data_IF_379543330137
#
_entry.id   IF_379543330137
#
_cell.length_a   1.000
_cell.length_b   1.000
_cell.length_c   1.000
_cell.angle_alpha   90.00
_cell.angle_beta   90.00
_cell.angle_gamma   90.00
#
_symmetry.space_group_name_H-M   'P 1'
#
loop_
_entity.id
_entity.type
_entity.pdbx_description
1 polymer ?
#
# COMPACT_ATOMS: atom_id res chain seq x y z
N UNK A 1 40.62 31.75 33.76
CA UNK A 1 39.23 31.77 33.51
C UNK A 1 38.47 32.05 32.36
N UNK A 2 39.03 32.47 31.33
CA UNK A 2 38.49 32.66 30.00
C UNK A 2 38.29 31.08 29.18
N UNK A 3 39.65 30.83 29.38
CA UNK A 3 39.54 29.39 28.63
C UNK A 3 38.45 28.31 29.10
N UNK A 4 38.10 28.32 30.67
CA UNK A 4 37.54 27.39 31.36
C UNK A 4 36.12 27.88 31.06
N UNK A 5 35.71 28.83 30.37
CA UNK A 5 34.08 29.33 30.27
C UNK A 5 33.98 28.91 28.98
N UNK A 6 34.90 29.17 27.97
CA UNK A 6 34.96 28.29 26.46
C UNK A 6 34.67 26.55 26.50
N UNK A 7 35.35 26.60 27.31
CA UNK A 7 34.88 24.76 27.48
C UNK A 7 33.93 23.89 27.71
N UNK A 8 33.07 24.90 29.10
CA UNK A 8 31.79 24.99 29.63
C UNK A 8 30.87 25.51 28.79
N UNK A 9 31.12 26.32 27.90
CA UNK A 9 30.12 26.87 26.81
C UNK A 9 29.65 25.89 25.57
N UNK A 10 31.10 25.22 25.57
CA UNK A 10 31.36 24.68 23.88
C UNK A 10 30.80 22.91 24.48
N UNK A 11 30.79 22.56 25.66
CA UNK A 11 30.41 21.22 26.41
C UNK A 11 28.91 21.21 26.46
N UNK A 12 27.97 22.70 26.90
CA UNK A 12 26.98 22.65 27.03
C UNK A 12 26.10 22.83 25.39
N UNK A 13 26.92 23.30 24.54
CA UNK A 13 25.94 23.20 23.02
C UNK A 13 25.97 22.05 22.59
N UNK A 14 27.06 20.92 22.98
CA UNK A 14 27.01 19.90 22.19
C UNK A 14 26.74 18.74 23.09
N UNK A 15 25.98 19.31 24.36
CA UNK A 15 24.71 18.39 25.27
C UNK A 15 23.56 18.78 24.68
N UNK A 16 23.21 19.98 24.53
CA UNK A 16 21.92 20.51 23.72
C UNK A 16 21.46 20.26 22.43
N UNK A 17 22.71 19.80 21.62
CA UNK A 17 22.24 19.54 20.00
C UNK A 17 22.06 18.06 20.56
N UNK A 18 22.72 16.77 21.01
CA UNK A 18 22.23 15.62 21.17
C UNK A 18 21.21 15.26 22.25
N UNK A 19 20.80 16.23 23.07
CA UNK A 19 19.32 16.43 23.17
C UNK A 19 18.31 16.38 22.54
N UNK A 20 18.58 17.00 21.28
CA UNK A 20 17.30 17.49 20.14
C UNK A 20 17.72 17.14 18.83
N UNK A 21 18.18 15.85 19.17
CA UNK A 21 18.35 14.71 18.49
C UNK A 21 17.48 13.24 18.37
N UNK A 22 16.57 13.69 18.88
CA UNK A 22 15.21 12.97 19.09
C UNK A 22 15.09 11.75 17.67
N UNK A 23 15.08 10.62 17.67
CA UNK A 23 14.52 9.98 16.26
C UNK A 23 13.04 10.59 15.92
N UNK A 24 13.08 11.14 14.64
CA UNK A 24 11.96 11.14 14.16
C UNK A 24 11.28 9.85 13.79
N UNK A 25 10.22 9.05 14.20
CA UNK A 25 9.54 8.12 13.88
C UNK A 25 8.74 8.78 12.53
N UNK A 26 9.38 8.45 11.63
CA UNK A 26 8.85 8.57 10.19
C UNK A 26 7.97 7.30 10.26
N UNK A 27 6.28 7.64 10.55
CA UNK A 27 5.21 6.67 10.03
C UNK A 27 5.22 6.01 9.10
N UNK A 28 6.29 5.31 8.64
CA UNK A 28 6.30 4.67 7.61
C UNK A 28 4.77 4.06 6.97
N UNK A 29 4.28 5.17 6.16
CA UNK A 29 3.02 4.73 5.46
C UNK A 29 2.98 3.59 4.47
N UNK A 30 2.97 2.36 4.75
CA UNK A 30 2.94 1.42 3.73
C UNK A 30 1.52 1.70 2.83
N UNK A 31 1.99 1.78 1.22
CA UNK A 31 0.86 2.09 0.66
C UNK A 31 -0.09 0.49 0.27
N UNK A 32 -1.01 0.27 0.11
CA UNK A 32 -1.68 -1.01 -0.85
C UNK A 32 -1.43 -0.93 -2.26
N UNK A 33 -1.71 -2.38 -2.86
CA UNK A 33 -1.23 -2.37 -4.08
C UNK A 33 -1.99 -3.33 -4.69
N UNK A 34 -2.54 -2.86 -5.86
CA UNK A 34 -3.59 -4.03 -6.88
C UNK A 34 -3.22 -4.04 -8.03
N UNK A 35 -2.59 -5.05 -8.38
CA UNK A 35 -2.08 -5.96 -9.30
C UNK A 35 -3.36 -6.27 -10.09
N UNK A 36 -3.12 -6.45 -11.78
CA UNK A 36 -4.17 -6.79 -12.63
C UNK A 36 -3.29 -7.08 -13.60
N UNK A 37 -3.20 -8.71 -14.35
CA UNK A 37 -2.52 -8.89 -15.13
C UNK A 37 -3.83 -9.57 -16.50
N UNK A 38 -3.33 -8.92 -17.70
CA UNK A 38 -4.71 -9.47 -18.51
C UNK A 38 -3.78 -11.33 -18.77
N UNK A 39 -4.25 -12.16 -18.64
CA UNK A 39 -4.01 -13.67 -18.76
C UNK A 39 -4.40 -14.52 -20.13
N UNK A 40 -5.55 -13.76 -20.52
CA UNK A 40 -6.39 -14.02 -21.74
C UNK A 40 -7.44 -13.22 -22.15
N UNK A 41 -8.23 -12.95 -23.16
CA UNK A 41 -8.77 -11.72 -23.12
C UNK A 41 -10.39 -12.32 -22.57
N UNK A 42 -10.93 -11.01 -21.37
CA UNK A 42 -11.66 -10.87 -20.50
C UNK A 42 -11.18 -11.74 -19.28
N UNK A 43 -10.09 -12.71 -19.55
CA UNK A 43 -9.39 -13.15 -17.82
C UNK A 43 -7.99 -12.13 -17.43
N UNK A 44 -8.69 -12.13 -16.08
CA UNK A 44 -7.34 -11.76 -15.33
C UNK A 44 -6.80 -12.17 -14.54
N UNK A 45 -5.78 -12.25 -14.34
CA UNK A 45 -5.18 -12.49 -12.61
C UNK A 45 -4.93 -11.04 -11.87
N UNK A 46 -5.10 -11.37 -10.57
CA UNK A 46 -5.23 -10.21 -9.57
C UNK A 46 -4.07 -10.62 -8.64
N UNK A 47 -3.68 -9.68 -7.69
CA UNK A 47 -2.93 -9.60 -6.76
C UNK A 47 -3.19 -8.42 -5.94
N UNK A 48 -4.08 -8.53 -4.86
CA UNK A 48 -4.13 -7.44 -3.89
C UNK A 48 -3.58 -7.91 -2.45
N UNK A 49 -2.47 -6.70 -2.44
CA UNK A 49 -1.49 -6.35 -1.31
C UNK A 49 -2.15 -5.27 -0.25
N UNK A 50 -2.55 -5.40 0.98
CA UNK A 50 -2.77 -4.26 1.46
C UNK A 50 -2.07 -4.65 3.17
N UNK A 51 -1.65 -3.65 3.43
CA UNK A 51 -0.93 -3.37 5.10
C UNK A 51 -1.96 -3.86 5.83
N UNK A 52 -1.45 -4.41 6.72
CA UNK A 52 -2.09 -4.85 8.39
C UNK A 52 -1.73 -3.81 9.52
N UNK A 53 -2.66 -4.02 10.20
CA UNK A 53 -1.93 -2.83 11.97
C UNK A 53 -2.74 -4.21 12.81
N UNK A 54 -1.73 -3.83 13.33
CA UNK A 54 -1.39 -4.83 14.51
C UNK A 54 -0.78 -6.13 14.10
N UNK A 55 -0.14 -6.92 15.95
CA UNK A 55 0.41 -7.94 15.17
C UNK A 55 0.03 -9.37 14.67
N UNK A 56 0.64 -9.95 14.62
CA UNK A 56 0.18 -11.82 14.10
C UNK A 56 -1.05 -12.30 14.64
N UNK A 57 -2.01 -11.89 15.92
CA UNK A 57 -3.11 -11.87 16.25
C UNK A 57 -4.36 -11.10 16.45
N UNK A 58 -3.91 -10.07 15.59
CA UNK A 58 -5.14 -9.13 15.15
C UNK A 58 -4.86 -8.74 13.54
N UNK A 59 -5.04 -9.82 12.48
CA UNK A 59 -5.71 -9.53 10.99
C UNK A 59 -6.37 -8.72 10.53
N UNK A 60 -7.38 -7.78 11.08
CA UNK A 60 -7.72 -6.88 10.51
C UNK A 60 -7.05 -6.35 9.80
N UNK A 61 -6.99 -6.35 7.98
CA UNK A 61 -6.78 -5.62 7.13
C UNK A 61 -7.58 -4.16 7.40
N UNK A 62 -7.06 -2.71 6.75
CA UNK A 62 -7.82 -1.90 6.85
C UNK A 62 -8.66 -1.80 6.44
N UNK A 63 -9.67 -2.82 6.13
CA UNK A 63 -10.85 -2.66 5.54
C UNK A 63 -11.14 -1.87 3.98
N UNK A 64 -9.77 -2.40 3.24
CA UNK A 64 -9.67 -1.40 1.80
C UNK A 64 -10.47 -3.01 1.02
N UNK A 65 -11.35 -2.90 0.22
CA UNK A 65 -11.95 -3.56 -0.64
C UNK A 65 -11.36 -2.96 -2.24
N UNK A 66 -11.24 -3.99 -3.18
CA UNK A 66 -11.48 -3.83 -4.54
C UNK A 66 -12.54 -3.89 -5.02
N UNK A 67 -13.27 -2.67 -5.78
CA UNK A 67 -14.16 -2.94 -6.53
C UNK A 67 -14.22 -3.03 -7.77
N UNK A 68 -14.53 -3.95 -8.54
CA UNK A 68 -14.56 -4.03 -10.36
C UNK A 68 -16.11 -3.38 -10.64
N UNK A 69 -15.83 -3.46 -11.68
CA UNK A 69 -17.22 -2.92 -12.87
C UNK A 69 -18.24 -4.59 -12.62
N UNK A 70 -19.52 -4.16 -12.80
CA UNK A 70 -20.42 -5.40 -12.59
C UNK A 70 -20.09 -6.30 -13.56
N UNK A 71 -19.46 -5.93 -15.03
CA UNK A 71 -19.54 -6.60 -15.77
C UNK A 71 -18.81 -7.96 -15.18
N UNK A 72 -17.77 -7.49 -14.29
CA UNK A 72 -16.54 -8.40 -13.76
C UNK A 72 -17.25 -9.14 -12.90
N UNK A 73 -16.53 -10.88 -13.03
CA UNK A 73 -16.73 -11.42 -11.60
C UNK A 73 -15.97 -12.53 -11.13
N UNK A 74 -15.89 -12.46 -10.31
CA UNK A 74 -14.39 -13.14 -9.74
C UNK A 74 -14.50 -14.25 -9.45
N UNK A 75 -13.34 -15.27 -10.19
CA UNK A 75 -13.57 -16.52 -9.64
C UNK A 75 -13.58 -17.16 -8.13
N UNK A 76 -13.60 -18.51 -7.71
CA UNK A 76 -13.51 -19.05 -6.68
C UNK A 76 -12.61 -18.96 -6.25
N UNK A 77 -11.41 -19.11 -6.70
CA UNK A 77 -9.77 -19.61 -6.57
C UNK A 77 -9.56 -18.51 -5.91
N UNK A 78 -9.51 -18.21 -4.43
CA UNK A 78 -9.14 -17.11 -3.93
C UNK A 78 -7.87 -17.97 -2.72
N UNK A 79 -6.90 -17.46 -2.96
CA UNK A 79 -5.62 -17.47 -1.81
C UNK A 79 -5.13 -16.54 -1.14
N UNK A 80 -5.68 -16.39 0.38
CA UNK A 80 -5.23 -15.53 1.18
C UNK A 80 -3.80 -15.88 1.94
N UNK A 81 -2.88 -15.16 1.75
CA UNK A 81 -1.29 -15.33 2.60
C UNK A 81 -1.19 -13.90 3.57
N UNK A 82 -1.19 -14.36 4.86
CA UNK A 82 -0.44 -13.41 5.54
C UNK A 82 1.27 -13.15 5.98
N UNK A 83 1.75 -12.21 5.17
CA UNK A 83 2.80 -12.27 5.43
C UNK A 83 3.40 -11.02 6.20
N UNK A 84 4.94 -10.85 7.21
CA UNK A 84 5.15 -9.60 7.61
C UNK A 84 4.65 -8.10 7.41
N UNK A 85 3.83 -7.73 7.92
CA UNK A 85 2.94 -6.62 7.85
C UNK A 85 2.06 -5.98 6.83
N UNK A 86 2.03 -7.41 5.57
CA UNK A 86 0.90 -7.59 4.75
C UNK A 86 0.43 -8.08 4.35
N UNK A 87 -1.43 -7.91 4.32
CA UNK A 87 -2.05 -9.07 3.53
C UNK A 87 -1.72 -9.41 2.38
N UNK A 88 -1.86 -10.67 1.59
CA UNK A 88 -1.66 -10.34 -0.01
C UNK A 88 -2.80 -11.59 -0.22
N UNK A 89 -3.60 -11.08 -1.19
CA UNK A 89 -5.14 -12.46 -1.46
C UNK A 89 -4.92 -12.12 -3.19
N UNK A 90 -4.59 -13.49 -3.70
CA UNK A 90 -4.84 -13.03 -4.46
C UNK A 90 -5.95 -14.38 -5.88
N UNK A 91 -6.46 -13.93 -6.46
CA UNK A 91 -7.81 -14.53 -7.07
C UNK A 91 -7.73 -14.34 -8.57
N UNK A 92 -8.72 -14.78 -9.47
CA UNK A 92 -8.95 -14.75 -10.81
C UNK A 92 -9.85 -13.83 -10.79
N UNK A 93 -10.17 -13.28 -12.54
CA UNK A 93 -11.52 -11.92 -12.75
C UNK A 93 -11.77 -12.00 -14.38
N UNK A 94 -12.98 -12.16 -14.39
CA UNK A 94 -13.70 -12.61 -15.64
C UNK A 94 -14.10 -10.84 -16.08
N UNK A 95 -14.12 -10.53 -16.82
CA UNK A 95 -14.99 -9.12 -17.23
C UNK A 95 -15.38 -9.07 -18.78
N UNK A 96 -16.24 -9.36 -18.68
CA UNK A 96 -16.89 -9.40 -19.84
C UNK A 96 -16.92 -8.05 -20.60
N UNK A 97 -16.39 -8.33 -21.97
CA UNK A 97 -15.97 -6.79 -22.72
C UNK A 97 -14.78 -6.06 -22.11
N UNK A 98 -14.17 -6.60 -21.16
CA UNK A 98 -12.87 -6.37 -20.81
C UNK A 98 -12.99 -5.25 -19.42
N UNK A 99 -11.72 -4.77 -19.24
CA UNK A 99 -11.24 -4.06 -18.12
C UNK A 99 -10.65 -2.56 -19.00
N UNK A 100 -10.80 -2.58 -19.88
CA UNK A 100 -10.46 -1.00 -20.74
C UNK A 100 -11.22 -0.28 -20.64
N UNK A 101 -10.94 1.31 -20.64
CA UNK A 101 -11.73 2.38 -19.79
C UNK A 101 -12.92 2.17 -18.98
N UNK A 102 -13.03 1.04 -18.12
CA UNK A 102 -13.99 0.84 -17.14
C UNK A 102 -13.14 1.34 -15.35
N UNK A 103 -14.15 1.20 -15.03
CA UNK A 103 -13.53 2.15 -13.64
C UNK A 103 -12.91 1.17 -12.44
N UNK A 104 -12.24 1.10 -11.61
CA UNK A 104 -11.44 0.01 -10.80
C UNK A 104 -11.64 1.04 -9.34
N UNK A 105 -12.59 0.65 -8.36
CA UNK A 105 -12.35 1.51 -7.12
C UNK A 105 -11.58 0.71 -5.80
N UNK A 106 -11.64 1.31 -5.00
CA UNK A 106 -11.03 0.95 -3.45
C UNK A 106 -11.93 0.77 -2.69
N UNK A 107 -12.59 0.32 -1.92
CA UNK A 107 -13.91 0.62 -0.81
C UNK A 107 -12.77 0.66 0.42
N UNK A 108 -13.55 1.52 1.19
CA UNK A 108 -12.87 1.91 2.62
C UNK A 108 -11.51 3.30 2.40
N UNK A 109 -11.06 3.26 1.14
CA UNK A 109 -10.02 4.34 0.76
C UNK A 109 -9.97 5.55 1.75
N UNK A 110 -10.86 6.10 1.43
CA UNK A 110 -11.77 7.50 2.20
C UNK A 110 -11.20 7.33 3.32
N UNK A 111 -11.06 6.57 4.52
CA UNK A 111 -11.45 6.64 5.66
C UNK A 111 -9.74 5.88 6.26
N UNK A 112 -8.44 6.08 5.25
CA UNK A 112 -7.36 5.95 6.02
C UNK A 112 -6.39 6.86 5.32
N UNK A 113 -5.18 7.09 6.00
CA UNK A 113 -4.36 7.79 4.99
C UNK A 113 -3.36 6.99 4.20
N UNK A 114 -3.55 5.78 3.44
CA UNK A 114 -3.06 4.84 2.24
C UNK A 114 -3.03 5.46 1.66
N UNK A 115 -2.44 5.47 0.45
CA UNK A 115 -2.44 5.27 -1.01
C UNK A 115 -2.78 3.86 -1.39
N UNK A 116 -3.45 3.61 -2.81
CA UNK A 116 -3.35 2.62 -3.09
C UNK A 116 -2.79 2.27 -4.38
N UNK A 117 -1.39 1.79 -4.90
CA UNK A 117 -1.31 1.67 -6.55
C UNK A 117 -2.15 0.64 -7.38
N UNK A 118 -2.64 0.97 -8.57
CA UNK A 118 -3.41 -0.18 -9.42
C UNK A 118 -2.34 -0.39 -10.30
N UNK A 119 -1.36 -1.09 -11.13
CA UNK A 119 -1.03 -1.06 -12.44
C UNK A 119 -1.58 -2.31 -13.17
N UNK A 120 -2.18 -1.90 -14.09
CA UNK A 120 -2.62 -3.05 -15.20
C UNK A 120 -2.04 -3.08 -16.36
N UNK A 121 -1.82 -4.61 -16.50
CA UNK A 121 -0.94 -5.13 -17.41
C UNK A 121 -1.84 -5.68 -18.66
N UNK A 122 -2.02 -5.50 -19.72
CA UNK A 122 -2.66 -6.02 -20.91
C UNK A 122 -1.59 -6.67 -21.92
N UNK A 123 -1.99 -7.83 -21.98
CA UNK A 123 -1.05 -9.17 -22.97
C UNK A 123 -0.50 -7.68 -24.43
N UNK A 124 -0.76 -6.46 -24.56
CA UNK A 124 -0.26 -5.76 -25.77
C UNK A 124 0.39 -4.68 -25.29
N UNK A 125 0.24 -4.23 -23.82
CA UNK A 125 0.13 -2.86 -23.42
C UNK A 125 0.36 -2.98 -21.79
N UNK A 126 1.44 -2.05 -21.14
CA UNK A 126 1.53 -2.38 -19.82
C UNK A 126 1.36 -0.76 -19.92
N UNK A 127 -0.01 0.10 -19.10
CA UNK A 127 -0.04 1.06 -18.95
C UNK A 127 -0.47 1.08 -17.34
N UNK A 128 0.88 1.84 -16.71
CA UNK A 128 0.42 2.27 -14.75
C UNK A 128 -0.66 3.16 -14.91
N UNK A 129 -2.02 2.67 -14.51
CA UNK A 129 -3.07 3.71 -14.02
C UNK A 129 -2.74 4.11 -12.46
N UNK A 130 -2.77 5.48 -12.06
CA UNK A 130 -2.69 6.34 -10.97
C UNK A 130 -4.18 6.58 -10.63
N UNK A 131 -4.87 5.57 -9.37
CA UNK A 131 -6.10 6.08 -9.86
C UNK A 131 -6.85 7.21 -8.19
N UNK A 132 -6.47 7.89 -8.64
CA UNK A 132 -6.95 9.05 -8.20
C UNK A 132 -8.37 9.37 -7.91
N UNK A 133 -8.59 9.18 -6.21
CA UNK A 133 -9.84 9.10 -5.80
C UNK A 133 -10.07 10.30 -4.73
#
# INVERSE_FOLDING_TARGET
MRVFRFFLAALAVTVFVGVCALPTSAHEVRPGFLKIDETAPEAYAVSWKQPVRGGAQNVAGLGLRPVFPASCERGTDSTMRLLPGVLVETFTLTCVGGLRGQTIGIEGLQKTITDVFVPVSYTHLTLPTILLV
#
